data_IF_018379960409
#
_entry.id   IF_018379960409
#
_cell.length_a   1.000
_cell.length_b   1.000
_cell.length_c   1.000
_cell.angle_alpha   90.00
_cell.angle_beta   90.00
_cell.angle_gamma   90.00
#
_symmetry.space_group_name_H-M   'P 1'
#
loop_
_entity.id
_entity.type
_entity.pdbx_description
1 polymer ?
#
# COMPACT_ATOMS: atom_id res chain seq x y z
N UNK A 1 -8.19 5.72 0.31
CA UNK A 1 -9.04 5.74 1.21
C UNK A 1 -8.82 5.76 2.42
N UNK A 2 -9.59 6.67 3.32
CA UNK A 2 -9.58 5.72 5.02
C UNK A 2 -9.92 4.66 5.07
N UNK A 3 -9.73 3.73 6.18
CA UNK A 3 -10.74 2.35 6.15
C UNK A 3 -11.07 2.26 7.42
N UNK A 4 -12.33 1.52 7.90
CA UNK A 4 -12.27 0.91 8.84
C UNK A 4 -12.55 -1.02 8.57
N UNK A 5 -11.54 -1.33 9.31
CA UNK A 5 -12.27 -2.75 9.31
C UNK A 5 -13.29 -2.65 10.72
N UNK A 6 -14.23 -3.47 10.38
CA UNK A 6 -14.95 -4.23 11.29
C UNK A 6 -15.10 -5.47 11.45
N UNK A 7 -14.95 -6.06 12.66
CA UNK A 7 -14.94 -7.44 13.19
C UNK A 7 -16.10 -8.27 13.63
N UNK A 8 -16.98 -8.83 13.26
CA UNK A 8 -18.00 -8.97 13.52
C UNK A 8 -18.07 -10.89 14.36
N UNK A 9 -17.59 -11.70 13.65
CA UNK A 9 -17.19 -12.84 14.15
C UNK A 9 -15.59 -13.53 14.34
N UNK A 10 -15.43 -14.11 14.73
CA UNK A 10 -13.86 -15.01 15.10
C UNK A 10 -12.77 -13.87 14.89
N UNK A 11 -12.10 -14.81 15.18
CA UNK A 11 -10.48 -13.58 15.18
C UNK A 11 -9.39 -13.43 13.89
N UNK A 12 -9.08 -12.30 13.90
CA UNK A 12 -8.06 -12.02 12.74
C UNK A 12 -6.90 -11.51 13.24
N UNK A 13 -5.50 -11.81 12.83
CA UNK A 13 -4.31 -11.23 12.99
C UNK A 13 -4.52 -9.92 11.79
N UNK A 14 -3.93 -8.89 12.13
CA UNK A 14 -3.34 -7.72 11.42
C UNK A 14 -2.27 -6.91 11.41
N UNK A 15 -1.44 -7.16 10.37
CA UNK A 15 0.01 -6.27 10.12
C UNK A 15 -0.30 -5.29 9.74
N UNK A 16 0.33 -3.61 10.15
CA UNK A 16 0.45 -2.72 9.29
C UNK A 16 1.41 -2.50 9.29
N UNK A 17 2.09 -1.37 7.99
CA UNK A 17 3.15 -0.82 7.85
C UNK A 17 2.92 0.92 7.16
N UNK A 18 3.74 1.62 8.09
CA UNK A 18 3.93 2.89 7.42
C UNK A 18 4.06 3.58 5.80
N UNK A 19 3.55 4.37 5.05
CA UNK A 19 3.77 4.95 3.72
C UNK A 19 5.09 5.08 4.10
N UNK A 20 5.92 5.53 4.99
CA UNK A 20 7.53 5.92 5.23
C UNK A 20 8.25 4.34 4.70
N UNK A 21 7.52 3.46 4.61
CA UNK A 21 8.45 1.87 4.38
C UNK A 21 8.17 1.45 2.80
N UNK A 22 7.33 1.82 2.32
CA UNK A 22 6.81 1.99 0.92
C UNK A 22 8.10 1.43 -0.09
N UNK A 23 9.35 2.30 0.28
CA UNK A 23 10.32 1.92 -0.33
C UNK A 23 10.70 0.16 -0.23
N UNK A 24 10.75 0.11 0.87
CA UNK A 24 11.27 -1.21 1.32
C UNK A 24 9.77 -2.75 1.62
N UNK A 25 9.14 -2.47 0.85
CA UNK A 25 7.84 -3.23 0.66
C UNK A 25 7.62 -3.82 -0.19
N UNK A 26 8.45 -3.72 -1.63
CA UNK A 26 8.60 -4.31 -3.03
C UNK A 26 6.99 -4.18 -3.79
N UNK A 27 6.96 -3.09 -3.87
CA UNK A 27 5.71 -2.84 -3.91
C UNK A 27 5.55 -3.23 -5.81
N UNK A 28 4.53 -3.67 -6.12
CA UNK A 28 4.21 -3.79 -7.58
C UNK A 28 2.60 -3.01 -7.57
N UNK A 29 2.58 -1.60 -7.77
CA UNK A 29 1.52 -1.20 -8.03
C UNK A 29 0.83 -1.18 -6.33
N UNK A 30 -0.46 -1.26 -6.37
CA UNK A 30 -1.15 -1.24 -5.03
C UNK A 30 -0.86 -2.66 -4.09
N UNK A 31 0.35 -3.65 -4.54
CA UNK A 31 0.13 -4.67 -3.77
C UNK A 31 1.87 -4.97 -3.10
N UNK A 32 2.29 -5.65 -2.49
CA UNK A 32 3.77 -6.16 -2.16
C UNK A 32 3.87 -7.28 -2.44
N UNK A 33 5.38 -7.53 -3.09
CA UNK A 33 5.43 -9.05 -3.78
C UNK A 33 5.96 -9.68 -2.80
N UNK A 34 6.18 -9.14 -1.10
CA UNK A 34 6.48 -9.88 -0.06
C UNK A 34 5.11 -11.11 0.32
N UNK A 35 4.71 -11.98 0.02
CA UNK A 35 3.69 -12.72 0.54
C UNK A 35 3.87 -13.13 1.94
N UNK A 36 4.35 -13.51 2.69
CA UNK A 36 4.57 -13.96 3.92
C UNK A 36 5.41 -12.75 4.63
N UNK A 37 4.64 -11.61 5.42
CA UNK A 37 5.27 -10.89 6.02
C UNK A 37 5.52 -11.23 7.80
N UNK A 38 4.97 -12.13 8.12
CA UNK A 38 5.15 -12.71 9.34
C UNK A 38 6.83 -13.58 9.26
N UNK A 39 7.06 -14.08 7.94
CA UNK A 39 8.38 -14.82 8.03
C UNK A 39 8.93 -15.01 6.66
N UNK A 40 9.29 -13.03 6.29
CA UNK A 40 9.98 -13.19 4.95
C UNK A 40 11.29 -14.14 4.71
N UNK A 41 11.77 -13.89 3.70
CA UNK A 41 12.48 -14.76 3.00
C UNK A 41 13.47 -13.44 2.56
N UNK A 42 14.81 -13.36 3.71
CA UNK A 42 15.96 -12.25 3.73
C UNK A 42 16.63 -12.30 2.13
N UNK A 43 16.29 -13.79 1.67
CA UNK A 43 17.43 -13.25 0.77
C UNK A 43 16.78 -13.19 -0.94
N UNK A 44 15.21 -12.81 -0.52
CA UNK A 44 14.59 -12.21 -1.50
C UNK A 44 14.12 -11.16 -0.99
N UNK A 45 14.12 -10.38 0.15
CA UNK A 45 13.74 -9.03 0.94
C UNK A 45 14.58 -7.94 1.25
N UNK A 46 16.13 -7.79 1.12
CA UNK A 46 16.72 -7.77 2.31
C UNK A 46 16.62 -6.37 3.19
N UNK A 47 15.54 -5.10 2.53
CA UNK A 47 15.03 -4.05 3.14
C UNK A 47 14.11 -4.93 3.86
N UNK A 48 13.32 -5.57 3.58
CA UNK A 48 11.80 -5.84 4.16
C UNK A 48 12.30 -6.34 6.11
N UNK A 49 13.15 -6.81 6.33
CA UNK A 49 13.74 -7.05 7.80
C UNK A 49 13.83 -5.58 8.74
N UNK A 50 13.95 -4.57 7.96
CA UNK A 50 14.29 -2.83 8.83
C UNK A 50 13.06 -2.48 8.55
N UNK A 51 11.62 -2.42 8.19
CA UNK A 51 10.67 -2.33 8.22
C UNK A 51 9.64 -2.48 9.59
N UNK A 52 9.39 -1.75 10.00
CA UNK A 52 8.56 -1.48 11.69
C UNK A 52 7.13 -1.84 11.37
N UNK A 53 7.16 -2.99 11.82
CA UNK A 53 5.90 -4.04 11.83
C UNK A 53 4.45 -3.27 13.05
N UNK A 54 3.23 -2.89 12.68
CA UNK A 54 2.99 -2.74 13.48
C UNK A 54 1.33 -4.21 13.52
N UNK A 55 1.28 -4.35 14.99
CA UNK A 55 0.74 -5.67 14.74
C UNK A 55 -0.61 -5.79 15.70
N UNK A 56 -2.21 -5.88 15.32
CA UNK A 56 -2.86 -6.04 16.13
C UNK A 56 -3.60 -7.22 16.12
N UNK A 57 -4.84 -7.92 16.61
CA UNK A 57 -5.50 -8.89 17.00
C UNK A 57 -6.98 -8.10 17.06
N UNK A 58 -7.60 -8.38 16.40
CA UNK A 58 -9.29 -8.27 16.06
C UNK A 58 -9.78 -9.51 16.51
N UNK A 59 -10.83 -8.87 17.77
CA UNK A 59 -11.77 -10.12 18.28
C UNK A 59 -13.24 -9.45 17.70
N UNK A 60 -14.38 -10.30 17.81
CA UNK A 60 -15.83 -10.04 17.43
C UNK A 60 -16.23 -8.97 18.62
N UNK A 61 -16.63 -7.57 17.51
CA UNK A 61 -16.53 -6.76 18.15
C UNK A 61 -15.85 -5.67 18.17
N UNK A 62 -14.43 -5.86 17.60
CA UNK A 62 -13.31 -4.49 17.64
C UNK A 62 -13.68 -4.04 16.09
N UNK A 63 -13.04 -2.61 16.00
CA UNK A 63 -13.22 -1.95 14.83
C UNK A 63 -11.62 -1.31 14.78
N UNK A 64 -10.95 -1.31 13.51
CA UNK A 64 -9.93 -1.15 13.42
C UNK A 64 -9.97 0.40 12.32
N UNK A 65 -9.79 1.29 12.65
CA UNK A 65 -8.99 2.73 11.75
C UNK A 65 -7.82 2.42 11.48
N UNK A 66 -7.92 2.08 9.96
CA UNK A 66 -6.70 2.59 9.18
C UNK A 66 -6.38 3.97 8.40
N UNK A 67 -5.60 4.85 8.25
CA UNK A 67 -5.42 5.76 7.80
C UNK A 67 -5.28 5.58 5.92
N UNK A 68 -5.50 6.34 5.05
CA UNK A 68 -5.32 5.97 4.03
C UNK A 68 -3.18 5.82 3.32
N UNK A 69 -3.10 5.22 2.60
CA UNK A 69 -2.14 4.75 2.24
C UNK A 69 -1.70 3.44 3.13
N UNK A 70 -1.51 3.27 4.40
CA UNK A 70 -1.23 2.49 5.15
C UNK A 70 -1.30 1.18 4.53
N UNK A 71 0.22 0.37 4.61
CA UNK A 71 -0.13 -1.10 3.97
C UNK A 71 -0.48 -2.14 5.17
N UNK A 72 -1.27 -3.13 4.96
CA UNK A 72 -1.94 -3.93 5.65
C UNK A 72 -1.60 -5.27 4.79
N UNK A 73 -1.81 -6.64 5.95
CA UNK A 73 -1.77 -7.78 5.62
C UNK A 73 -2.83 -8.32 6.59
N UNK A 74 -3.58 -9.26 6.19
CA UNK A 74 -4.55 -10.31 7.21
C UNK A 74 -4.52 -11.26 7.04
N UNK A 75 -4.05 -11.94 8.01
CA UNK A 75 -4.64 -13.58 8.52
C UNK A 75 -5.78 -13.59 9.58
N UNK A 76 -6.81 -13.97 9.12
CA UNK A 76 -8.05 -15.13 9.54
C UNK A 76 -7.18 -16.45 10.38
N UNK A 77 -7.33 -16.39 12.07
CA UNK A 77 -6.98 -17.42 12.72
C UNK A 77 -7.87 -18.29 13.19
N UNK A 78 -9.08 -17.36 12.39
CA UNK A 78 -10.49 -18.75 12.64
C UNK A 78 -11.26 -18.25 11.21
N UNK A 79 -12.55 -19.11 11.58
CA UNK A 79 -13.50 -18.73 10.92
C UNK A 79 -14.27 -16.88 10.97
N UNK A 80 -14.49 -16.36 10.43
CA UNK A 80 -14.39 -14.87 10.41
C UNK A 80 -15.64 -14.17 9.54
N UNK A 81 -16.22 -13.52 10.09
CA UNK A 81 -17.23 -12.90 9.18
C UNK A 81 -17.28 -10.80 10.11
N UNK A 82 -16.64 -10.07 8.62
CA UNK A 82 -16.08 -8.88 8.99
C UNK A 82 -16.56 -7.83 7.85
N UNK A 83 -16.61 -6.43 7.76
CA UNK A 83 -16.92 -5.85 7.06
C UNK A 83 -15.40 -4.86 6.60
N UNK A 84 -15.84 -4.04 5.97
CA UNK A 84 -15.10 -2.95 5.28
C UNK A 84 -15.67 -2.03 5.08
N UNK A 85 -15.87 -0.54 5.78
CA UNK A 85 -15.97 0.96 5.17
C UNK A 85 -14.91 1.80 4.84
N UNK A 86 -14.98 2.38 3.90
CA UNK A 86 -13.94 3.15 3.46
C UNK A 86 -14.46 4.58 3.23
N UNK A 87 -13.88 5.78 3.48
CA UNK A 87 -14.23 6.96 3.51
C UNK A 87 -13.14 7.52 2.65
N UNK A 88 -13.55 9.01 1.94
CA UNK A 88 -12.98 9.77 1.15
C UNK A 88 -12.01 10.59 2.27
N UNK A 89 -10.65 11.02 2.60
CA UNK A 89 -10.46 11.89 3.42
C UNK A 89 -10.18 13.16 2.92
N UNK A 90 -10.05 13.03 1.55
CA UNK A 90 -9.88 14.77 0.87
C UNK A 90 -11.37 15.20 0.11
N UNK A 91 -11.07 16.49 -0.41
CA UNK A 91 -12.29 16.29 -1.24
C UNK A 91 -12.53 15.36 -1.88
N UNK A 92 -13.98 16.03 -3.07
CA UNK A 92 -14.58 14.54 -3.48
C UNK A 92 -13.26 14.52 -5.53
N UNK A 93 -13.36 15.88 -5.19
CA UNK A 93 -12.63 16.41 -6.95
C UNK A 93 -10.85 15.41 -7.22
N UNK A 94 -10.09 15.24 -6.07
CA UNK A 94 -9.21 14.76 -6.24
C UNK A 94 -9.01 13.20 -6.44
N UNK A 95 -9.98 12.73 -6.30
CA UNK A 95 -10.45 11.28 -6.72
C UNK A 95 -10.63 10.90 -7.90
N UNK A 96 -10.71 9.55 -8.67
CA UNK A 96 -11.21 9.20 -10.27
C UNK A 96 -12.61 8.70 -9.58
N UNK A 97 -13.72 9.26 -10.80
CA UNK A 97 -14.41 9.19 -10.40
C UNK A 97 -15.06 7.66 -11.55
N UNK A 98 -14.25 6.89 -12.13
CA UNK A 98 -14.20 6.03 -12.06
C UNK A 98 -13.72 4.57 -11.60
N UNK A 99 -13.38 4.98 -10.16
CA UNK A 99 -13.07 4.31 -9.37
C UNK A 99 -13.75 3.58 -8.60
N UNK A 100 -14.56 2.62 -8.32
CA UNK A 100 -15.25 1.94 -7.34
C UNK A 100 -14.81 1.54 -6.04
N UNK A 101 -13.21 1.27 -6.45
CA UNK A 101 -13.02 -0.01 -5.31
C UNK A 101 -11.93 1.08 -4.35
N UNK A 102 -11.42 2.30 -4.48
CA UNK A 102 -10.82 2.88 -3.68
C UNK A 102 -9.46 2.67 -3.99
N UNK A 103 -8.95 1.92 -5.20
CA UNK A 103 -7.55 1.81 -5.15
C UNK A 103 -7.00 2.25 -6.19
N UNK A 104 -7.38 3.27 -6.77
CA UNK A 104 -6.76 4.20 -7.53
C UNK A 104 -6.33 5.35 -7.07
N UNK A 105 -5.13 5.83 -7.45
CA UNK A 105 -4.73 6.78 -6.95
C UNK A 105 -5.48 8.19 -7.28
N UNK A 106 -5.18 9.03 -6.56
CA UNK A 106 -5.71 10.66 -7.12
C UNK A 106 -5.32 11.07 -8.36
N UNK A 107 -6.34 11.69 -9.05
CA UNK A 107 -6.09 12.35 -10.45
C UNK A 107 -4.85 13.10 -10.89
N UNK A 108 -4.52 13.76 -9.50
CA UNK A 108 -2.96 14.73 -9.47
C UNK A 108 -2.02 14.18 -9.71
N UNK A 109 -1.96 12.80 -8.73
CA UNK A 109 -0.60 12.05 -8.36
C UNK A 109 -0.63 11.07 -10.07
N UNK A 110 -1.60 10.51 -10.53
CA UNK A 110 -2.00 9.54 -11.65
C UNK A 110 -1.39 10.44 -12.57
N UNK A 111 -1.68 12.06 -12.66
CA UNK A 111 -0.86 12.75 -14.22
C UNK A 111 0.46 12.49 -12.92
N UNK A 112 0.90 13.71 -12.21
CA UNK A 112 2.06 13.48 -12.58
C UNK A 112 3.15 12.50 -12.72
N UNK A 113 2.56 11.09 -12.68
CA UNK A 113 3.40 9.52 -12.71
C UNK A 113 3.67 9.79 -14.17
N UNK A 114 2.45 10.44 -14.94
CA UNK A 114 2.20 10.12 -16.70
C UNK A 114 3.11 10.94 -17.34
N UNK A 115 3.75 12.63 -16.19
CA UNK A 115 4.65 13.22 -16.68
C UNK A 115 5.88 13.23 -16.49
N UNK A 116 6.18 12.13 -15.12
CA UNK A 116 7.44 11.22 -15.34
C UNK A 116 7.79 10.45 -16.16
N UNK A 117 7.30 9.65 -16.73
CA UNK A 117 7.38 9.07 -17.69
C UNK A 117 7.51 8.89 -18.82
N UNK A 118 7.05 10.29 -19.23
CA UNK A 118 7.31 10.93 -20.46
C UNK A 118 8.70 11.90 -20.15
N UNK A 119 8.64 12.20 -19.28
CA UNK A 119 10.29 12.50 -18.66
C UNK A 119 11.74 11.66 -18.71
N UNK A 120 11.28 10.57 -18.04
CA UNK A 120 12.02 9.72 -18.19
C UNK A 120 12.39 8.70 -19.70
N UNK A 121 11.41 8.87 -20.95
CA UNK A 121 11.46 8.39 -22.24
C UNK A 121 12.33 9.49 -22.73
N UNK A 122 12.41 10.72 -22.44
CA UNK A 122 13.60 11.57 -23.12
C UNK A 122 14.77 11.63 -22.64
N UNK A 123 14.83 11.24 -21.47
CA UNK A 123 16.44 10.82 -20.72
C UNK A 123 16.90 9.51 -21.23
N UNK A 124 16.25 8.91 -21.95
CA UNK A 124 16.44 7.40 -22.30
C UNK A 124 16.96 7.44 -23.99
N UNK A 125 16.86 8.58 -24.33
CA UNK A 125 17.82 8.83 -26.05
C UNK A 125 19.02 9.15 -25.74
N UNK A 126 19.72 9.83 -24.72
CA UNK A 126 20.77 9.71 -24.07
C UNK A 126 21.51 8.28 -24.00
N UNK A 127 23.05 8.21 -23.59
CA UNK A 127 24.14 6.95 -23.34
C UNK A 127 23.60 6.52 -21.84
N UNK A 128 23.58 5.42 -21.67
CA UNK A 128 23.40 5.23 -20.09
C UNK A 128 24.51 5.64 -18.66
N UNK A 129 25.61 6.14 -19.40
CA UNK A 129 25.96 6.68 -18.14
C UNK A 129 25.68 8.31 -17.80
N UNK A 130 25.03 8.63 -18.96
CA UNK A 130 24.73 10.24 -19.09
C UNK A 130 23.08 10.16 -18.49
N UNK A 131 22.11 9.35 -18.69
CA UNK A 131 20.86 9.22 -18.18
C UNK A 131 20.88 8.84 -16.83
N UNK A 132 22.08 7.92 -16.42
CA UNK A 132 21.88 7.85 -14.93
C UNK A 132 22.64 8.58 -14.01
N UNK A 133 23.37 9.81 -14.42
CA UNK A 133 23.88 10.94 -13.97
C UNK A 133 22.36 12.01 -13.48
N UNK A 134 21.51 11.60 -14.21
CA UNK A 134 20.43 12.74 -14.23
C UNK A 134 19.11 12.06 -13.99
N UNK A 135 19.38 10.63 -13.46
CA UNK A 135 18.42 10.35 -12.83
C UNK A 135 18.08 9.96 -11.12
N UNK A 136 19.61 10.41 -10.83
CA UNK A 136 19.84 10.33 -9.29
C UNK A 136 18.90 11.59 -8.75
#
# INVERSE_FOLDING_TARGET
MDHVFIQVTGKKQIVLFSLGDAQHLYLSGCKSEVLNAGSPEPDKSPPFPKVRRYECSLEAGDDLLTPALWFHTVISEEFVVGGNSFRKHLPWEPYDTTDTRGNRDPVAASRAVQILDRALKTLAELSEEYRDFYTC
#
